data_IF_035744984227
#
_entry.id   IF_035744984227
#
_cell.length_a   1.000
_cell.length_b   1.000
_cell.length_c   1.000
_cell.angle_alpha   90.00
_cell.angle_beta   90.00
_cell.angle_gamma   90.00
#
_symmetry.space_group_name_H-M   'P 1'
#
loop_
_entity.id
_entity.type
_entity.pdbx_description
1 polymer ?
#
# COMPACT_ATOMS: atom_id res chain seq x y z
N UNK A 1 34.84 24.88 -4.10
CA UNK A 1 33.74 23.67 -3.69
C UNK A 1 32.39 24.75 -3.83
N UNK A 2 31.98 24.79 -4.46
CA UNK A 2 30.42 25.50 -4.49
C UNK A 2 29.92 26.10 -5.43
N UNK A 3 29.00 25.24 -6.50
CA UNK A 3 27.89 25.32 -6.90
C UNK A 3 26.75 24.39 -7.41
N UNK A 4 25.83 24.25 -5.95
CA UNK A 4 24.31 23.32 -6.47
C UNK A 4 23.72 24.36 -6.95
N UNK A 5 24.02 24.26 -8.21
CA UNK A 5 22.62 24.54 -9.28
C UNK A 5 21.73 23.98 -8.78
N UNK A 6 20.18 24.39 -7.72
CA UNK A 6 19.24 23.89 -7.99
C UNK A 6 18.06 24.65 -7.76
N UNK A 7 18.18 25.25 -9.23
CA UNK A 7 17.06 26.23 -9.80
C UNK A 7 16.15 26.07 -10.70
N UNK A 8 15.94 25.09 -10.89
CA UNK A 8 15.16 25.19 -12.20
C UNK A 8 13.47 24.35 -11.85
N UNK A 9 12.61 25.33 -11.63
CA UNK A 9 11.11 25.17 -11.68
C UNK A 9 10.48 24.36 -12.60
N UNK A 10 10.45 22.93 -12.50
CA UNK A 10 10.20 21.90 -13.85
C UNK A 10 8.29 22.17 -13.47
N UNK A 11 7.69 23.06 -14.96
CA UNK A 11 6.67 23.01 -14.96
C UNK A 11 6.10 21.22 -15.60
N UNK A 12 5.60 20.31 -15.31
CA UNK A 12 5.25 19.27 -15.49
C UNK A 12 3.42 18.97 -15.45
N UNK A 13 2.80 19.18 -16.47
CA UNK A 13 1.22 19.28 -16.65
C UNK A 13 0.44 20.39 -16.00
N UNK A 14 0.87 21.25 -16.32
CA UNK A 14 0.82 22.97 -15.63
C UNK A 14 1.34 23.36 -14.04
N UNK A 15 1.98 21.86 -13.04
CA UNK A 15 2.31 22.25 -11.93
C UNK A 15 3.44 22.61 -11.99
N UNK A 16 4.32 23.49 -11.34
CA UNK A 16 5.36 23.54 -10.55
C UNK A 16 6.32 22.82 -9.15
N UNK A 17 7.34 21.69 -9.67
CA UNK A 17 7.90 21.00 -8.46
C UNK A 17 9.18 21.53 -8.52
N UNK A 18 9.76 21.53 -7.06
CA UNK A 18 10.90 22.24 -7.26
C UNK A 18 12.02 20.74 -6.65
N UNK A 19 11.65 19.35 -7.04
CA UNK A 19 12.65 18.45 -7.01
C UNK A 19 11.86 17.37 -8.24
N UNK A 20 12.45 16.60 -9.04
CA UNK A 20 11.92 15.40 -10.11
C UNK A 20 11.38 14.37 -9.04
N UNK A 21 12.40 13.78 -8.17
CA UNK A 21 11.78 12.48 -7.70
C UNK A 21 12.59 12.95 -5.78
N UNK A 22 11.02 12.53 -5.12
CA UNK A 22 10.93 12.48 -3.77
C UNK A 22 10.17 11.50 -2.98
N UNK A 23 10.10 11.61 -1.89
CA UNK A 23 9.51 10.95 -1.02
C UNK A 23 7.86 11.24 -0.82
N UNK A 24 7.15 9.97 -0.79
CA UNK A 24 5.87 9.82 -1.07
C UNK A 24 5.10 11.14 0.03
N UNK A 25 5.45 11.77 0.92
CA UNK A 25 4.85 12.79 2.07
C UNK A 25 5.52 14.12 0.77
N UNK A 26 6.48 14.20 0.34
CA UNK A 26 7.10 15.34 -1.01
C UNK A 26 6.27 15.20 -1.76
N UNK A 27 5.70 14.82 -2.85
CA UNK A 27 5.04 14.09 -3.56
C UNK A 27 3.62 14.54 -3.25
N UNK A 28 3.08 14.37 -2.20
CA UNK A 28 2.12 14.22 -1.87
C UNK A 28 1.59 15.78 -1.44
N UNK A 29 2.23 16.51 -0.64
CA UNK A 29 2.86 17.84 -0.59
C UNK A 29 2.74 18.78 -1.82
N UNK A 30 3.13 18.23 -2.88
CA UNK A 30 3.61 19.28 -4.02
C UNK A 30 5.35 19.55 -4.38
N UNK A 31 5.65 18.96 -3.52
CA UNK A 31 7.77 19.24 -3.54
C UNK A 31 7.79 18.62 -4.96
N UNK A 32 7.36 17.44 -4.87
CA UNK A 32 8.06 16.41 -5.75
C UNK A 32 7.09 15.86 -6.99
N UNK A 33 7.84 15.95 -7.97
CA UNK A 33 6.88 15.44 -9.03
C UNK A 33 6.43 13.99 -9.04
N UNK A 34 7.44 12.88 -8.57
CA UNK A 34 7.17 11.56 -8.51
C UNK A 34 8.18 11.05 -7.54
N UNK A 35 7.40 9.87 -6.87
CA UNK A 35 8.37 9.47 -5.89
C UNK A 35 9.21 8.44 -7.07
N UNK A 36 10.36 7.73 -6.52
CA UNK A 36 11.74 6.83 -6.99
C UNK A 36 10.84 5.78 -7.69
N UNK A 37 9.39 5.33 -7.06
CA UNK A 37 8.79 3.90 -7.96
C UNK A 37 7.80 4.68 -9.13
N UNK A 38 8.13 5.93 -9.38
CA UNK A 38 7.19 6.35 -10.49
C UNK A 38 5.38 7.09 -9.84
N UNK A 39 5.56 6.82 -9.00
CA UNK A 39 3.79 7.37 -7.99
C UNK A 39 3.53 9.04 -8.08
N UNK A 40 3.06 9.25 -8.85
CA UNK A 40 2.07 10.50 -8.52
C UNK A 40 1.48 10.88 -7.42
N UNK A 41 0.57 12.14 -7.21
CA UNK A 41 -0.15 12.86 -6.45
C UNK A 41 -1.46 11.95 -6.25
N UNK A 42 -1.46 11.68 -7.55
CA UNK A 42 -3.02 11.37 -8.23
C UNK A 42 -3.05 9.66 -7.79
N UNK A 43 -2.12 9.21 -7.15
CA UNK A 43 -1.87 7.37 -6.90
C UNK A 43 -1.33 7.23 -5.66
N UNK A 44 -1.42 8.27 -5.25
CA UNK A 44 -1.48 8.51 -3.03
C UNK A 44 -2.38 8.82 -2.68
N UNK A 45 -2.64 8.20 -1.76
CA UNK A 45 -4.18 8.68 -0.32
C UNK A 45 -3.04 8.78 0.83
N UNK A 46 -3.41 9.16 1.27
CA UNK A 46 -3.73 8.90 3.01
C UNK A 46 -4.37 8.18 4.16
N UNK A 47 -4.26 7.22 4.46
CA UNK A 47 -4.58 5.72 5.10
C UNK A 47 -5.31 6.50 6.59
N UNK A 48 -5.84 6.05 7.36
CA UNK A 48 -6.95 6.61 8.83
C UNK A 48 -5.34 6.46 9.82
N UNK A 49 -4.11 5.73 9.42
CA UNK A 49 -3.10 5.69 10.25
C UNK A 49 -2.05 7.14 9.91
N UNK A 50 -2.65 7.74 8.97
CA UNK A 50 -2.04 9.22 9.10
C UNK A 50 -1.12 9.01 7.79
N UNK A 51 -0.48 8.05 7.34
CA UNK A 51 0.69 7.34 6.16
C UNK A 51 0.15 7.80 4.96
N UNK A 52 1.22 8.15 4.19
CA UNK A 52 0.89 8.23 2.77
C UNK A 52 1.13 6.77 1.55
N UNK A 53 0.02 6.45 1.58
CA UNK A 53 0.59 5.13 1.06
C UNK A 53 -0.60 4.89 -0.46
N UNK A 54 0.12 3.96 -1.65
CA UNK A 54 -0.66 3.52 -2.82
C UNK A 54 -2.05 3.22 -2.61
N UNK A 55 -2.78 4.20 -3.40
CA UNK A 55 -3.89 3.80 -3.93
C UNK A 55 -4.55 2.42 -4.10
N UNK A 56 -3.64 1.72 -5.52
CA UNK A 56 -3.35 0.77 -6.11
C UNK A 56 -3.21 -0.24 -5.04
N UNK A 57 -2.44 -0.38 -4.19
CA UNK A 57 -2.15 -1.22 -3.52
C UNK A 57 -2.94 -1.62 -2.25
N UNK A 58 -3.45 -0.09 -1.70
CA UNK A 58 -4.52 -0.23 -0.82
C UNK A 58 -5.99 -0.98 -1.02
N UNK A 59 -6.36 -0.50 -2.17
CA UNK A 59 -7.24 -1.26 -3.18
C UNK A 59 -6.99 -3.01 -3.45
N UNK A 60 -6.20 -3.13 -3.82
CA UNK A 60 -5.95 -4.74 -3.65
C UNK A 60 -5.74 -5.31 -2.56
N UNK A 61 -5.26 -5.17 -1.08
CA UNK A 61 -5.13 -5.74 0.04
C UNK A 61 -6.66 -5.55 0.72
N UNK A 62 -7.75 -4.69 0.55
CA UNK A 62 -8.65 -5.11 0.31
C UNK A 62 -9.58 -5.93 -0.23
N UNK A 63 -9.40 -6.03 -1.49
CA UNK A 63 -9.56 -6.68 -2.17
C UNK A 63 -9.77 -8.42 -2.12
N UNK A 64 -8.39 -8.52 -1.96
CA UNK A 64 -7.85 -9.79 -1.78
C UNK A 64 -7.80 -10.38 -0.66
N UNK A 65 -7.56 -9.91 0.49
CA UNK A 65 -8.25 -10.22 1.69
C UNK A 65 -7.23 -12.16 2.20
N UNK A 66 -5.93 -11.61 1.47
CA UNK A 66 -5.11 -13.27 1.35
C UNK A 66 -4.95 -14.16 2.67
N UNK A 67 -4.99 -13.06 3.95
CA UNK A 67 -4.70 -13.38 5.51
C UNK A 67 -5.91 -13.99 5.65
N UNK A 68 -7.28 -13.75 5.31
CA UNK A 68 -8.16 -14.47 6.26
C UNK A 68 -8.20 -15.82 7.00
N UNK A 69 -7.85 -16.91 6.10
CA UNK A 69 -7.60 -18.40 6.83
C UNK A 69 -6.90 -18.35 7.69
N UNK A 70 -5.28 -17.74 7.94
CA UNK A 70 -4.97 -17.68 9.15
C UNK A 70 -4.74 -16.79 9.93
N UNK A 71 -5.78 -15.71 9.75
CA UNK A 71 -6.55 -14.89 10.79
C UNK A 71 -7.34 -15.35 11.92
N UNK A 72 -7.04 -15.32 13.11
CA UNK A 72 -7.53 -15.91 14.59
C UNK A 72 -8.73 -14.89 14.78
N UNK A 73 -9.27 -14.96 16.13
CA UNK A 73 -10.50 -14.44 16.16
C UNK A 73 -9.76 -13.56 17.29
N UNK A 74 -9.59 -12.19 17.37
CA UNK A 74 -9.05 -11.57 18.42
C UNK A 74 -9.50 -12.05 20.18
N UNK A 75 -8.36 -12.12 20.57
CA UNK A 75 -8.55 -12.56 22.18
C UNK A 75 -8.60 -14.02 21.99
N UNK A 76 -8.52 -14.82 21.31
CA UNK A 76 -8.59 -16.27 20.67
C UNK A 76 -7.04 -17.20 21.71
N UNK A 77 -6.15 -16.02 22.24
CA UNK A 77 -4.91 -16.67 23.27
C UNK A 77 -4.35 -18.07 22.51
N UNK A 78 -4.38 -18.53 20.87
CA UNK A 78 -3.71 -19.63 20.32
C UNK A 78 -3.22 -18.80 19.36
N UNK A 79 -1.92 -19.50 19.28
CA UNK A 79 -0.85 -19.01 17.93
C UNK A 79 -1.15 -20.39 16.55
N UNK A 80 -1.15 -19.61 15.56
CA UNK A 80 -1.07 -20.09 14.28
C UNK A 80 -2.38 -19.90 13.10
N UNK A 81 -3.10 -20.88 12.32
CA UNK A 81 -4.00 -20.35 11.16
C UNK A 81 -4.85 -21.21 12.26
N UNK A 82 -6.80 -20.20 11.50
CA UNK A 82 -7.89 -20.95 12.40
C UNK A 82 -7.81 -22.39 11.95
N UNK A 83 -8.17 -23.51 12.96
CA UNK A 83 -8.38 -24.78 12.70
C UNK A 83 -9.79 -24.89 12.29
N UNK A 84 -9.91 -25.31 10.82
CA UNK A 84 -11.37 -25.99 10.52
C UNK A 84 -11.83 -26.69 10.66
N UNK A 85 -12.71 -27.48 11.63
CA UNK A 85 -13.60 -28.45 12.02
C UNK A 85 -13.57 -28.77 10.35
N UNK A 86 -13.06 -30.05 9.75
CA UNK A 86 -13.26 -30.80 8.86
C UNK A 86 -14.43 -31.31 9.28
N UNK A 87 -15.55 -31.38 8.28
CA UNK A 87 -16.81 -32.63 8.32
C UNK A 87 -16.47 -33.29 7.69
N UNK A 88 -16.00 -34.59 8.02
CA UNK A 88 -15.74 -35.56 7.69
C UNK A 88 -16.64 -36.43 7.11
N UNK A 89 -16.83 -36.27 5.90
CA UNK A 89 -17.81 -36.66 4.59
C UNK A 89 -17.56 -38.00 5.09
N UNK A 90 -18.69 -39.02 5.93
CA UNK A 90 -18.66 -40.38 5.75
C UNK A 90 -18.54 -40.95 4.31
N UNK A 91 -17.45 -41.81 4.17
CA UNK A 91 -17.13 -42.52 3.44
C UNK A 91 -17.96 -43.69 3.16
N UNK A 92 -18.67 -43.50 1.96
CA UNK A 92 -19.89 -44.01 1.78
C UNK A 92 -19.22 -45.45 1.29
N UNK A 93 -19.02 -46.32 1.72
CA UNK A 93 -18.54 -47.07 1.32
C UNK A 93 -19.41 -48.13 0.07
N UNK A 94 -18.85 -48.29 -0.70
CA UNK A 94 -19.70 -49.37 -2.05
C UNK A 94 -19.89 -50.84 -1.43
N UNK A 95 -21.16 -51.11 -1.44
CA UNK A 95 -21.45 -52.63 -1.33
C UNK A 95 -20.85 -53.47 -2.63
#
# INVERSE_FOLDING_TARGET
>A
MELIEHNLEKIVGGATFKIKEGSRRQVFNGTAEHTSGGLMKKDLMKNRHGEIVSKKASKAAKKTKNLKKFLQKKGSGVFGPKQTKRNKSGKKGKK
#
